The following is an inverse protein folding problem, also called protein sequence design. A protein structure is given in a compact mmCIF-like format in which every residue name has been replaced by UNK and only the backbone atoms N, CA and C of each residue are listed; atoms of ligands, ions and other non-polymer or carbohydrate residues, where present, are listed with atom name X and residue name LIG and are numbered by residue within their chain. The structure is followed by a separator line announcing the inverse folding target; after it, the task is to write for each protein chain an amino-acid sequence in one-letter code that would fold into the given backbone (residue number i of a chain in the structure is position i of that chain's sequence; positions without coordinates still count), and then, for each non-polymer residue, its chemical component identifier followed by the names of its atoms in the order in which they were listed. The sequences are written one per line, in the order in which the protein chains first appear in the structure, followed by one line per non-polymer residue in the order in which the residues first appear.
data_IF_695212565315
#
_entry.id   IF_695212565315
#
_cell.length_a   1.000
_cell.length_b   1.000
_cell.length_c   1.000
_cell.angle_alpha   90.00
_cell.angle_beta   90.00
_cell.angle_gamma   90.00
#
_symmetry.space_group_name_H-M   'P 1'
#
loop_
_entity.id
_entity.type
_entity.pdbx_description
1 polymer ?
#
# COMPACT_ATOMS: atom_id res chain seq x y z
N UNK A 1 33.68 -1.15 -33.23
CA UNK A 1 33.94 0.11 -32.20
C UNK A 1 31.75 0.00 -31.49
N UNK A 2 32.17 -0.45 -30.11
CA UNK A 2 31.02 -0.78 -29.38
C UNK A 2 30.82 0.36 -28.51
N UNK A 3 30.02 0.97 -28.89
CA UNK A 3 29.78 2.31 -28.06
C UNK A 3 29.24 1.81 -26.19
N UNK A 4 29.50 2.50 -25.73
CA UNK A 4 29.25 2.37 -24.29
C UNK A 4 28.11 3.54 -23.89
N UNK A 5 26.40 2.91 -23.89
CA UNK A 5 25.84 3.60 -23.06
C UNK A 5 26.12 4.33 -21.66
N UNK A 6 25.58 5.16 -21.44
CA UNK A 6 25.93 5.69 -19.91
C UNK A 6 24.69 5.43 -18.64
N UNK A 7 25.39 4.49 -17.99
CA UNK A 7 24.59 3.84 -17.07
C UNK A 7 23.70 4.49 -16.24
N UNK A 8 22.43 4.81 -16.53
CA UNK A 8 21.59 6.06 -15.81
C UNK A 8 21.67 5.59 -14.72
N UNK A 9 21.93 7.01 -13.45
CA UNK A 9 22.23 7.06 -12.24
C UNK A 9 20.71 6.33 -12.20
N UNK A 10 20.76 5.73 -10.76
CA UNK A 10 19.82 4.90 -10.21
C UNK A 10 18.37 5.51 -9.85
N UNK A 11 17.53 4.83 -10.97
CA UNK A 11 16.11 5.42 -10.70
C UNK A 11 15.70 4.05 -9.83
N UNK A 12 15.56 4.56 -8.48
CA UNK A 12 14.85 3.78 -7.40
C UNK A 12 13.36 3.93 -7.87
N UNK A 13 12.75 3.11 -8.37
CA UNK A 13 11.24 2.88 -7.66
C UNK A 13 10.58 3.63 -7.36
N UNK A 14 9.24 4.37 -7.34
CA UNK A 14 9.07 5.14 -6.12
C UNK A 14 8.14 3.75 -5.28
N UNK A 15 8.02 4.41 -4.29
CA UNK A 15 7.83 3.33 -3.27
C UNK A 15 6.26 3.16 -3.56
N UNK A 16 5.76 1.54 -3.08
CA UNK A 16 4.55 1.57 -3.22
C UNK A 16 3.49 2.49 -2.80
N UNK A 17 2.38 2.37 -3.39
CA UNK A 17 1.41 2.98 -2.74
C UNK A 17 0.88 2.51 -1.57
N UNK A 18 0.62 3.51 -0.33
CA UNK A 18 -0.02 2.42 1.09
C UNK A 18 -1.36 3.01 1.18
N UNK A 19 -2.08 1.72 1.80
CA UNK A 19 -3.24 1.13 1.91
C UNK A 19 -3.81 1.39 3.05
N UNK A 20 -4.30 1.40 4.44
CA UNK A 20 -4.55 1.04 5.78
C UNK A 20 -6.24 0.66 5.30
N UNK A 21 -6.07 -0.93 5.64
CA UNK A 21 -7.25 -1.79 5.79
C UNK A 21 -7.97 -1.73 7.16
N UNK A 22 -9.19 -1.32 6.95
CA UNK A 22 -9.84 -1.89 8.53
C UNK A 22 -10.81 -2.89 8.07
N UNK A 23 -10.45 -4.37 8.79
CA UNK A 23 -11.67 -4.75 8.41
C UNK A 23 -11.44 -6.07 9.57
N UNK A 24 -12.65 -5.99 10.23
CA UNK A 24 -12.60 -6.97 11.52
C UNK A 24 -12.70 -8.37 11.04
N UNK A 25 -13.47 -8.75 10.06
CA UNK A 25 -13.14 -10.21 9.80
C UNK A 25 -11.74 -10.75 9.09
N UNK A 26 -11.27 -11.78 9.71
CA UNK A 26 -9.43 -11.75 9.73
C UNK A 26 -9.31 -12.27 8.11
N UNK A 27 -10.38 -13.32 7.59
CA UNK A 27 -10.28 -13.88 6.66
C UNK A 27 -10.32 -13.11 5.20
N UNK A 28 -11.26 -12.65 5.82
CA UNK A 28 -11.45 -11.34 4.70
C UNK A 28 -10.34 -10.22 4.32
N UNK A 29 -9.93 -9.35 5.29
CA UNK A 29 -8.93 -8.93 5.62
C UNK A 29 -7.24 -9.60 5.16
N UNK A 30 -7.52 -10.57 5.07
CA UNK A 30 -6.58 -11.39 5.05
C UNK A 30 -6.44 -11.57 2.97
N UNK A 31 -7.42 -12.13 2.23
CA UNK A 31 -7.84 -12.35 1.03
C UNK A 31 -7.70 -10.42 0.40
N UNK A 32 -8.11 -9.66 0.91
CA UNK A 32 -7.77 -8.47 0.30
C UNK A 32 -6.19 -7.98 0.68
N UNK A 33 -5.86 -8.23 1.53
CA UNK A 33 -4.58 -8.01 1.75
C UNK A 33 -3.55 -8.60 1.11
N UNK A 34 -3.65 -10.09 0.49
CA UNK A 34 -2.51 -10.19 -0.25
C UNK A 34 -3.54 -10.15 -1.84
N UNK A 35 -4.32 -10.05 -2.06
CA UNK A 35 -4.22 -9.44 -3.55
C UNK A 35 -4.03 -7.87 -3.73
N UNK A 36 -4.15 -7.23 -2.79
CA UNK A 36 -3.74 -5.96 -2.91
C UNK A 36 -2.05 -5.24 -3.29
N UNK A 37 -1.49 -6.59 -1.99
CA UNK A 37 0.09 -6.52 -2.21
C UNK A 37 0.44 -7.17 -3.46
N UNK A 38 -0.55 -7.66 -3.92
CA UNK A 38 -0.09 -8.52 -5.61
C UNK A 38 0.02 -7.69 -6.55
N UNK A 39 -0.94 -6.59 -6.38
CA UNK A 39 -1.02 -5.81 -7.08
C UNK A 39 0.19 -4.10 -6.98
N UNK A 40 1.17 -4.45 -6.11
CA UNK A 40 1.96 -3.97 -5.71
C UNK A 40 1.84 -2.89 -4.72
N UNK A 41 0.69 -2.54 -3.96
CA UNK A 41 0.50 -1.43 -2.86
C UNK A 41 1.04 -2.18 -1.29
N UNK A 42 1.41 -1.19 -0.86
CA UNK A 42 1.77 -1.35 0.51
C UNK A 42 0.63 -1.48 1.75
N UNK A 43 0.40 -2.77 2.44
CA UNK A 43 -1.04 -3.31 3.05
C UNK A 43 -0.98 -2.91 4.44
N UNK A 44 -1.60 -2.59 5.51
CA UNK A 44 -1.74 -2.21 6.84
C UNK A 44 -2.52 -2.39 7.11
N UNK A 45 -3.23 -3.49 7.79
CA UNK A 45 -4.15 -3.72 8.65
C UNK A 45 -4.82 -3.83 9.96
N UNK A 46 -6.26 -3.17 9.79
CA UNK A 46 -6.51 -3.11 11.49
C UNK A 46 -7.63 -3.57 11.77
N UNK A 47 -8.19 -4.07 12.83
CA UNK A 47 -9.38 -5.01 12.58
C UNK A 47 -10.12 -4.04 13.58
N UNK A 48 -9.86 -2.97 13.70
CA UNK A 48 -11.32 -2.15 14.76
C UNK A 48 -10.74 -0.78 14.25
N UNK A 49 -12.32 -0.12 13.60
CA UNK A 49 -12.39 1.48 12.60
C UNK A 49 -11.93 2.41 13.95
N UNK A 50 -11.60 2.22 15.38
CA UNK A 50 -11.37 2.97 16.17
C UNK A 50 -9.93 3.11 16.41
N UNK A 51 -8.85 2.46 15.89
CA UNK A 51 -7.75 2.57 15.67
C UNK A 51 -7.38 3.61 14.54
N UNK A 52 -8.20 3.59 13.11
CA UNK A 52 -7.23 3.96 12.15
C UNK A 52 -7.47 6.01 12.19
N UNK A 53 -7.83 6.57 13.27
CA UNK A 53 -7.42 7.53 13.30
C UNK A 53 -5.94 7.88 13.87
N UNK A 54 -5.24 6.81 14.67
CA UNK A 54 -3.84 7.32 14.83
C UNK A 54 -2.57 6.85 13.81
N UNK A 55 -3.35 6.68 12.90
CA UNK A 55 -1.85 6.68 11.86
C UNK A 55 -0.88 7.45 11.47
N UNK A 56 0.11 7.59 10.94
CA UNK A 56 0.89 8.39 10.85
C UNK A 56 0.80 9.59 10.31
N UNK A 57 1.05 11.12 10.27
CA UNK A 57 -0.41 11.89 9.72
C UNK A 57 0.08 11.94 8.51
N UNK A 58 -1.33 12.31 7.72
CA UNK A 58 -1.02 13.07 6.60
C UNK A 58 -0.16 12.32 5.23
N UNK A 59 -0.39 11.43 4.10
CA UNK A 59 -0.37 11.16 3.10
C UNK A 59 -1.72 11.27 1.90
N UNK A 60 -1.70 12.16 0.99
CA UNK A 60 -2.30 12.93 0.32
C UNK A 60 -3.42 11.91 -0.46
N UNK A 61 -3.77 11.14 -0.18
CA UNK A 61 -4.00 9.96 -1.41
C UNK A 61 -4.75 8.80 -0.26
N UNK A 62 -5.99 8.91 0.59
CA UNK A 62 -6.76 7.91 0.68
C UNK A 62 -8.15 7.59 0.10
N UNK A 63 -8.13 6.64 -0.44
CA UNK A 63 -9.30 6.21 -0.79
C UNK A 63 -9.82 4.72 0.09
N UNK A 64 -10.64 5.35 1.42
CA UNK A 64 -11.36 4.65 2.11
C UNK A 64 -12.85 3.91 1.24
N UNK A 65 -12.35 2.62 0.85
CA UNK A 65 -13.66 1.89 0.88
C UNK A 65 -14.20 0.75 2.04
N UNK A 66 -15.16 1.41 2.64
CA UNK A 66 -16.15 1.27 3.66
C UNK A 66 -17.52 0.58 2.73
N UNK A 67 -17.51 -0.92 2.79
CA UNK A 67 -18.23 -1.44 2.46
C UNK A 67 -19.82 -2.21 3.49
N UNK A 68 -20.70 -1.24 3.63
CA UNK A 68 -21.88 -1.56 4.41
C UNK A 68 -21.67 -0.76 6.09
#
# INVERSE_FOLDING_TARGET
MQTLVPSAAGHRPPPPPQVLLVEDDRRLAELIGDYLREHGFGVQHVARGDTASEGPAASTNRSWCCWT
#
